data_IF_615063427563
#
_entry.id   IF_615063427563
#
_cell.length_a   1.000
_cell.length_b   1.000
_cell.length_c   1.000
_cell.angle_alpha   90.00
_cell.angle_beta   90.00
_cell.angle_gamma   90.00
#
_symmetry.space_group_name_H-M   'P 1'
#
loop_
_entity.id
_entity.type
_entity.pdbx_description
1 polymer ?
#
# COMPACT_ATOMS: atom_id res chain seq x y z
N UNK A 1 -2.27 -13.18 -20.00
CA UNK A 1 -0.68 -13.77 -19.47
C UNK A 1 0.41 -15.19 -20.13
N UNK A 2 1.66 -14.92 -19.81
CA UNK A 2 2.37 -16.23 -20.65
C UNK A 2 1.78 -17.06 -19.92
N UNK A 3 1.91 -17.73 -18.82
CA UNK A 3 1.53 -18.29 -18.05
C UNK A 3 0.31 -18.97 -17.46
N UNK A 4 -0.67 -19.37 -17.57
CA UNK A 4 -2.02 -19.85 -17.30
C UNK A 4 -2.60 -20.29 -16.00
N UNK A 5 -1.48 -20.47 -14.90
CA UNK A 5 -1.49 -21.34 -13.74
C UNK A 5 -2.06 -20.51 -12.81
N UNK A 6 -3.42 -19.69 -12.92
CA UNK A 6 -3.76 -18.51 -11.64
C UNK A 6 -5.32 -18.98 -11.72
N UNK A 7 -6.42 -18.04 -10.63
CA UNK A 7 -7.79 -18.33 -11.11
C UNK A 7 -8.36 -16.79 -10.56
N UNK A 8 -9.05 -16.20 -11.00
CA UNK A 8 -9.22 -14.99 -10.71
C UNK A 8 -10.38 -15.09 -9.90
N UNK A 9 -9.95 -14.36 -8.85
CA UNK A 9 -11.80 -14.05 -7.70
C UNK A 9 -11.75 -12.82 -7.63
N UNK A 10 -12.98 -12.41 -8.21
CA UNK A 10 -13.56 -11.40 -8.49
C UNK A 10 -14.78 -11.07 -7.18
N UNK A 11 -14.34 -10.12 -6.52
CA UNK A 11 -15.31 -9.87 -5.20
C UNK A 11 -16.03 -8.58 -5.35
N UNK A 12 -17.33 -8.71 -5.75
CA UNK A 12 -18.07 -7.18 -6.47
C UNK A 12 -18.38 -6.34 -4.79
N UNK A 13 -18.13 -5.71 -4.73
CA UNK A 13 -18.62 -5.07 -3.46
C UNK A 13 -20.15 -4.17 -3.35
N UNK A 14 -20.90 -4.70 -4.02
CA UNK A 14 -22.37 -4.41 -4.23
C UNK A 14 -22.12 -3.14 -5.30
N UNK A 15 -21.42 -3.24 -6.32
CA UNK A 15 -21.51 -2.53 -7.13
C UNK A 15 -22.56 -1.79 -8.11
N UNK A 16 -22.82 -0.58 -8.18
CA UNK A 16 -23.95 -0.26 -9.32
C UNK A 16 -24.05 -0.62 -10.69
N UNK A 17 -22.75 -0.84 -10.94
CA UNK A 17 -22.31 -1.67 -12.82
C UNK A 17 -22.56 -2.89 -12.66
N UNK A 18 -22.82 -3.37 -14.10
CA UNK A 18 -23.35 -5.13 -14.38
C UNK A 18 -22.25 -5.04 -14.78
N UNK A 19 -21.56 -5.82 -13.16
CA UNK A 19 -20.01 -6.40 -13.58
C UNK A 19 -19.95 -8.17 -13.81
N UNK A 20 -21.30 -8.48 -13.77
CA UNK A 20 -21.63 -9.84 -13.44
C UNK A 20 -21.23 -10.14 -15.16
N UNK A 21 -21.87 -9.22 -16.15
CA UNK A 21 -22.49 -9.49 -17.64
C UNK A 21 -20.74 -9.23 -17.93
N UNK A 22 -19.84 -8.60 -17.96
CA UNK A 22 -18.69 -7.95 -18.35
C UNK A 22 -17.79 -9.60 -17.76
N UNK A 23 -17.59 -10.14 -17.03
CA UNK A 23 -17.11 -11.29 -16.35
C UNK A 23 -17.91 -12.31 -17.22
N UNK A 24 -18.94 -12.16 -17.60
CA UNK A 24 -19.21 -13.90 -18.46
C UNK A 24 -18.90 -13.25 -19.58
N UNK A 25 -18.17 -12.51 -20.40
CA UNK A 25 -17.63 -12.64 -21.75
C UNK A 25 -16.07 -12.88 -21.09
N UNK A 26 -15.30 -13.11 -20.35
CA UNK A 26 -14.50 -14.13 -19.88
C UNK A 26 -14.17 -15.12 -19.47
N UNK A 27 -15.64 -16.14 -18.71
CA UNK A 27 -15.76 -16.96 -18.91
C UNK A 27 -14.66 -18.59 -19.53
N UNK A 28 -15.18 -18.58 -20.84
CA UNK A 28 -14.70 -19.66 -21.57
C UNK A 28 -12.99 -19.05 -22.35
N UNK A 29 -12.73 -17.75 -21.41
CA UNK A 29 -11.04 -17.41 -21.97
C UNK A 29 -9.99 -17.84 -20.35
N UNK A 30 -10.65 -17.21 -19.14
CA UNK A 30 -10.36 -17.42 -17.77
C UNK A 30 -10.71 -18.26 -17.08
N UNK A 31 -10.26 -18.86 -15.77
CA UNK A 31 -10.78 -19.32 -14.40
C UNK A 31 -11.21 -18.15 -13.86
N UNK A 32 -12.57 -18.07 -13.73
CA UNK A 32 -13.03 -16.69 -13.10
C UNK A 32 -13.80 -17.14 -12.21
N UNK A 33 -13.51 -17.06 -10.87
CA UNK A 33 -14.79 -16.98 -9.82
C UNK A 33 -15.07 -15.58 -9.16
N UNK A 34 -16.71 -15.49 -9.50
CA UNK A 34 -17.23 -14.07 -9.36
C UNK A 34 -18.17 -14.26 -8.28
N UNK A 35 -18.27 -13.22 -7.15
CA UNK A 35 -18.94 -13.27 -5.93
C UNK A 35 -19.31 -11.96 -6.04
N UNK A 36 -20.79 -11.62 -5.79
CA UNK A 36 -21.43 -10.36 -5.73
C UNK A 36 -21.72 -10.33 -4.27
N UNK A 37 -20.90 -9.14 -3.10
CA UNK A 37 -21.31 -9.29 -1.89
C UNK A 37 -22.74 -8.41 -1.66
N UNK A 38 -23.38 -8.85 -0.62
CA UNK A 38 -25.06 -8.41 -0.24
C UNK A 38 -24.42 -6.48 -0.19
N UNK A 39 -23.37 -6.18 0.46
CA UNK A 39 -23.12 -4.37 1.14
C UNK A 39 -22.00 -4.28 0.87
N UNK A 40 -21.68 -3.03 0.23
CA UNK A 40 -20.78 -1.97 0.24
C UNK A 40 -19.82 -2.13 1.21
N UNK A 41 -18.42 -2.32 1.13
CA UNK A 41 -17.82 -2.02 2.39
C UNK A 41 -16.45 -1.45 2.19
N UNK A 42 -15.97 -1.24 0.88
CA UNK A 42 -15.38 -0.49 0.49
C UNK A 42 -15.31 0.74 0.45
N UNK A 43 -16.45 1.38 0.81
CA UNK A 43 -17.38 2.88 1.20
C UNK A 43 -16.79 3.22 2.90
N UNK A 44 -16.61 1.84 3.48
CA UNK A 44 -16.45 2.23 5.07
C UNK A 44 -15.03 1.60 5.70
N UNK A 45 -14.98 0.72 4.83
CA UNK A 45 -13.93 -0.41 5.81
C UNK A 45 -12.62 -0.70 4.44
N UNK A 46 -12.34 -0.55 3.51
CA UNK A 46 -12.07 -0.65 2.31
C UNK A 46 -10.76 -2.21 2.78
N UNK A 47 -10.01 -2.13 3.65
CA UNK A 47 -9.27 -3.57 4.06
C UNK A 47 -10.44 -4.29 4.97
N UNK A 48 -11.53 -4.36 5.17
CA UNK A 48 -12.12 -5.84 5.45
C UNK A 48 -12.58 -6.31 3.93
N UNK A 49 -13.08 -4.99 3.21
CA UNK A 49 -13.07 -5.54 1.56
C UNK A 49 -12.06 -6.28 1.28
N UNK A 50 -10.59 -5.96 0.88
CA UNK A 50 -9.81 -6.76 1.12
C UNK A 50 -9.82 -8.06 1.22
N UNK A 51 -9.71 -7.93 2.41
CA UNK A 51 -9.37 -9.47 3.27
C UNK A 51 -11.31 -10.80 2.77
N UNK A 52 -12.14 -10.18 2.97
CA UNK A 52 -13.28 -11.47 2.61
C UNK A 52 -12.88 -11.28 0.82
N UNK A 53 -12.41 -10.77 0.17
CA UNK A 53 -11.78 -10.81 -1.04
C UNK A 53 -11.13 -12.27 -1.40
N UNK A 54 -9.97 -12.55 -0.67
CA UNK A 54 -8.75 -12.66 -0.05
C UNK A 54 -9.49 -14.37 0.48
N UNK A 55 -10.20 -14.43 1.14
CA UNK A 55 -10.98 -15.28 1.49
C UNK A 55 -11.90 -16.24 0.87
N UNK A 56 -12.28 -15.35 -0.46
CA UNK A 56 -12.87 -16.03 -1.71
C UNK A 56 -12.17 -17.75 -2.10
N UNK A 57 -11.10 -17.46 -2.03
CA UNK A 57 -10.15 -18.75 -2.26
C UNK A 57 -9.07 -19.25 -1.40
N UNK A 58 -8.44 -20.36 -1.53
CA UNK A 58 -7.55 -21.05 -0.71
C UNK A 58 -6.11 -21.92 -1.19
N UNK A 59 -5.85 -20.55 -2.47
CA UNK A 59 -4.43 -20.58 -3.15
C UNK A 59 -3.72 -19.71 -2.44
N UNK A 60 -2.46 -20.80 -2.66
CA UNK A 60 -1.40 -20.41 -2.04
C UNK A 60 -0.69 -19.68 -2.09
N UNK A 61 -0.80 -18.53 -3.02
CA UNK A 61 -0.31 -17.50 -3.64
C UNK A 61 -1.43 -16.72 -3.66
N UNK A 62 -1.54 -15.62 -3.03
CA UNK A 62 -2.37 -13.76 -3.06
C UNK A 62 -1.47 -12.83 -4.27
N UNK A 63 -2.58 -12.98 -4.78
CA UNK A 63 -2.51 -11.07 -5.62
C UNK A 63 -3.44 -10.40 -4.87
N UNK A 64 -3.42 -9.53 -4.18
CA UNK A 64 -4.70 -8.49 -3.93
C UNK A 64 -4.27 -7.15 -5.64
N UNK A 65 -5.19 -7.07 -6.29
CA UNK A 65 -5.38 -6.33 -7.29
C UNK A 65 -6.46 -5.47 -7.94
N UNK A 66 -6.64 -3.86 -8.17
CA UNK A 66 -7.92 -3.29 -8.45
C UNK A 66 -8.14 -3.27 -9.86
N UNK A 67 -8.91 -3.11 -9.97
CA UNK A 67 -10.03 -3.43 -11.46
C UNK A 67 -9.41 -2.45 -12.71
N UNK A 68 -8.56 -1.43 -12.29
CA UNK A 68 -8.01 -0.06 -12.61
C UNK A 68 -7.18 -0.25 -13.14
N UNK A 69 -5.84 -1.21 -12.46
CA UNK A 69 -4.79 -1.57 -12.53
C UNK A 69 -4.52 -2.25 -14.28
N UNK A 70 -3.03 -2.49 -14.12
CA UNK A 70 -2.70 -3.46 -14.91
C UNK A 70 -1.46 -4.24 -14.57
N UNK A 71 -1.40 -5.56 -15.16
CA UNK A 71 -0.06 -6.27 -14.67
C UNK A 71 0.58 -6.72 -15.97
N UNK A 72 1.90 -6.68 -16.37
CA UNK A 72 2.48 -7.35 -17.51
C UNK A 72 2.27 -8.46 -17.90
N UNK A 73 2.32 -8.84 -19.07
CA UNK A 73 1.99 -10.20 -19.46
C UNK A 73 2.46 -11.68 -18.90
N UNK A 74 4.04 -11.24 -18.69
CA UNK A 74 4.61 -12.35 -17.99
C UNK A 74 4.82 -12.29 -16.63
N UNK A 75 3.96 -11.65 -15.63
CA UNK A 75 3.40 -11.38 -14.20
C UNK A 75 3.47 -12.37 -13.48
N UNK A 76 2.54 -13.86 -13.72
CA UNK A 76 2.20 -14.67 -13.38
C UNK A 76 3.86 -15.52 -13.22
N UNK A 77 4.15 -15.52 -14.18
CA UNK A 77 5.27 -16.37 -14.55
C UNK A 77 6.61 -16.10 -13.70
N UNK A 78 6.31 -15.22 -13.41
CA UNK A 78 7.84 -14.63 -12.46
C UNK A 78 7.20 -14.61 -11.13
N UNK A 79 6.18 -14.65 -10.51
CA UNK A 79 5.76 -14.92 -9.46
C UNK A 79 6.03 -16.40 -9.23
N UNK A 80 5.33 -17.10 -10.11
CA UNK A 80 5.70 -18.63 -9.77
C UNK A 80 7.15 -18.99 -9.76
N UNK A 81 8.20 -18.49 -10.74
CA UNK A 81 9.26 -18.93 -10.84
C UNK A 81 10.16 -18.24 -9.49
N UNK A 82 9.62 -16.74 -9.00
CA UNK A 82 10.19 -16.24 -7.62
C UNK A 82 9.90 -17.41 -6.60
N UNK A 83 8.30 -17.85 -6.18
CA UNK A 83 8.30 -18.50 -5.58
C UNK A 83 9.33 -20.23 -5.22
N UNK A 84 8.93 -20.66 -6.67
CA UNK A 84 10.17 -21.91 -6.75
C UNK A 84 11.38 -21.73 -6.45
N UNK A 85 12.32 -20.43 -6.82
CA UNK A 85 13.60 -20.42 -6.51
C UNK A 85 13.48 -20.03 -4.67
N UNK A 86 12.45 -19.38 -4.13
CA UNK A 86 12.31 -19.28 -2.99
C UNK A 86 12.07 -20.95 -2.11
N UNK A 87 12.47 -22.02 -2.83
CA UNK A 87 11.93 -22.86 -2.13
C UNK A 87 10.28 -23.32 -1.44
N UNK A 88 9.64 -22.71 -2.64
CA UNK A 88 7.80 -22.27 -2.04
C UNK A 88 7.53 -22.27 -0.53
N UNK A 89 8.27 -21.08 0.29
CA UNK A 89 8.06 -21.21 1.68
C UNK A 89 7.39 -19.77 1.72
N UNK A 90 6.94 -19.23 2.81
CA UNK A 90 6.61 -17.90 2.67
C UNK A 90 7.69 -16.65 2.94
N UNK A 91 6.55 -15.91 1.66
CA UNK A 91 6.69 -15.03 0.97
C UNK A 91 6.03 -13.84 0.55
N UNK A 92 6.98 -12.82 0.41
CA UNK A 92 6.67 -11.56 0.22
C UNK A 92 6.92 -11.09 -1.64
N UNK A 93 6.31 -10.73 -2.72
CA UNK A 93 6.91 -10.56 -3.89
C UNK A 93 6.79 -9.27 -4.02
N UNK A 94 7.32 -8.33 -4.60
CA UNK A 94 7.20 -7.31 -5.20
C UNK A 94 7.49 -6.71 -6.95
N UNK A 95 6.78 -6.34 -7.25
CA UNK A 95 7.04 -6.05 -8.62
C UNK A 95 7.61 -4.67 -8.66
N UNK A 96 8.42 -3.94 -9.51
CA UNK A 96 8.94 -2.55 -10.23
C UNK A 96 6.96 -1.77 -9.96
N UNK A 97 7.10 -0.79 -10.00
CA UNK A 97 5.83 -0.20 -10.15
C UNK A 97 6.00 0.87 -11.26
N UNK A 98 4.88 1.26 -11.70
CA UNK A 98 4.71 2.25 -12.76
C UNK A 98 3.88 3.07 -12.41
N UNK A 99 3.02 4.38 -12.37
CA UNK A 99 2.23 5.44 -12.09
C UNK A 99 1.54 5.93 -13.35
N UNK A 100 0.55 5.19 -14.11
CA UNK A 100 -0.12 5.72 -15.30
C UNK A 100 -1.62 7.06 -14.98
N UNK A 101 -1.63 7.67 -16.13
CA UNK A 101 -2.42 8.60 -15.85
C UNK A 101 -4.04 8.17 -16.32
N UNK A 102 -5.20 8.30 -16.22
CA UNK A 102 -6.14 7.87 -16.50
C UNK A 102 -6.54 7.74 -18.02
N UNK A 103 -5.37 8.10 -18.47
CA UNK A 103 -5.68 7.53 -19.99
C UNK A 103 -4.17 6.63 -20.67
N UNK A 104 -3.73 6.18 -19.26
CA UNK A 104 -2.68 5.23 -19.61
C UNK A 104 -1.38 5.92 -20.26
N UNK A 105 -1.04 7.03 -19.84
CA UNK A 105 0.43 7.62 -19.48
C UNK A 105 0.68 7.69 -18.73
N UNK A 106 2.61 7.31 -19.15
CA UNK A 106 3.44 7.08 -17.98
C UNK A 106 3.56 8.57 -17.33
N UNK A 107 3.68 8.36 -16.28
CA UNK A 107 3.98 9.34 -15.41
C UNK A 107 5.09 9.20 -14.47
N UNK A 108 5.23 8.33 -14.05
CA UNK A 108 6.42 7.92 -13.30
C UNK A 108 6.47 6.68 -12.88
N UNK A 109 7.71 6.29 -12.79
CA UNK A 109 8.44 4.56 -12.79
C UNK A 109 9.74 4.71 -11.53
N UNK A 110 9.08 3.90 -10.34
CA UNK A 110 10.20 3.57 -8.99
C UNK A 110 11.48 3.39 -9.80
N UNK A 111 12.39 3.86 -9.10
CA UNK A 111 13.79 3.45 -9.55
C UNK A 111 13.87 1.64 -9.13
N UNK A 112 15.05 0.97 -10.09
CA UNK A 112 15.51 -0.32 -10.39
C UNK A 112 15.38 -0.84 -8.36
N UNK A 113 14.92 -1.89 -8.19
CA UNK A 113 15.53 -2.67 -6.56
C UNK A 113 17.35 -2.28 -6.88
N UNK A 114 17.77 -2.20 -5.82
CA UNK A 114 19.16 -2.36 -5.32
C UNK A 114 19.57 -3.50 -5.03
N UNK A 115 18.90 -4.37 -4.08
CA UNK A 115 18.89 -5.76 -3.94
C UNK A 115 17.60 -6.42 -4.14
N UNK A 116 17.78 -7.94 -4.37
CA UNK A 116 17.18 -8.93 -4.29
C UNK A 116 16.00 -9.28 -3.68
N UNK A 117 16.65 -8.26 -2.00
CA UNK A 117 15.14 -8.49 -1.23
C UNK A 117 16.11 -7.69 -0.54
N UNK A 118 14.66 -6.93 0.35
CA UNK A 118 14.88 -5.72 1.05
C UNK A 118 14.03 -6.39 2.97
N UNK A 119 14.42 -5.78 3.76
CA UNK A 119 13.74 -5.93 4.92
C UNK A 119 12.51 -5.04 5.48
N UNK A 120 11.72 -5.05 5.98
CA UNK A 120 10.69 -4.38 6.32
C UNK A 120 11.06 -3.23 6.73
N UNK A 121 11.93 -3.18 7.69
CA UNK A 121 12.73 -1.55 8.44
C UNK A 121 13.23 -0.78 6.63
N UNK A 122 13.92 -1.79 6.13
CA UNK A 122 14.52 -0.58 4.54
C UNK A 122 13.37 -0.49 3.76
N UNK A 123 12.47 -1.58 3.94
CA UNK A 123 11.28 -0.88 2.71
C UNK A 123 10.37 0.71 3.38
N UNK A 124 10.50 0.22 4.77
CA UNK A 124 9.81 1.63 5.42
C UNK A 124 10.76 2.65 5.49
N UNK A 125 12.20 2.42 5.84
CA UNK A 125 12.74 3.62 5.34
C UNK A 125 12.89 4.39 3.88
N UNK A 126 12.90 3.30 2.61
CA UNK A 126 12.82 4.35 1.59
C UNK A 126 11.75 4.63 1.26
N UNK A 127 10.25 4.39 1.75
CA UNK A 127 9.37 4.63 1.86
C UNK A 127 8.67 6.09 2.63
N UNK A 128 9.33 6.15 3.66
CA UNK A 128 9.34 6.93 4.31
C UNK A 128 10.21 8.30 3.74
N UNK A 129 11.07 8.17 3.27
CA UNK A 129 11.91 9.43 2.69
C UNK A 129 11.59 9.66 1.05
N UNK A 130 10.55 8.84 0.45
CA UNK A 130 10.11 9.14 -0.87
C UNK A 130 11.23 8.82 -2.19
N UNK A 131 12.03 8.15 -1.32
CA UNK A 131 12.54 7.28 -2.46
C UNK A 131 12.09 6.05 -3.32
N UNK A 132 10.99 5.86 -2.71
CA UNK A 132 9.74 4.77 -3.30
C UNK A 132 8.57 5.51 -3.43
N UNK A 133 7.65 5.43 -4.51
CA UNK A 133 5.91 4.85 -3.84
C UNK A 133 5.84 3.23 -3.69
N UNK A 134 4.63 3.27 -3.09
CA UNK A 134 4.20 1.60 -3.41
C UNK A 134 2.77 2.02 -3.63
N UNK A 135 2.03 0.74 -3.80
CA UNK A 135 0.99 0.62 -4.59
C UNK A 135 0.07 -0.93 -3.88
N UNK A 136 -0.86 -1.17 -3.53
CA UNK A 136 -1.48 -2.76 -3.52
C UNK A 136 -0.97 -3.49 -4.19
N UNK A 137 -1.23 -3.19 -5.26
CA UNK A 137 -0.95 -4.24 -6.61
C UNK A 137 0.08 -4.35 -7.16
N UNK A 138 1.10 -3.94 -6.76
CA UNK A 138 2.34 -4.34 -6.89
C UNK A 138 2.90 -5.61 -6.03
N UNK A 139 2.33 -5.97 -5.13
CA UNK A 139 3.11 -7.01 -4.21
C UNK A 139 1.84 -8.08 -4.09
N UNK A 140 2.32 -9.61 -4.12
CA UNK A 140 2.21 -10.37 -3.87
C UNK A 140 2.82 -11.39 -2.86
N UNK A 141 1.82 -12.29 -2.39
CA UNK A 141 2.47 -12.75 -1.20
C UNK A 141 1.71 -14.38 -0.82
N UNK A 142 2.44 -15.17 -0.11
CA UNK A 142 2.03 -16.12 0.15
C UNK A 142 1.20 -16.31 1.58
N UNK A 143 -0.50 -16.88 0.99
CA UNK A 143 -1.82 -17.11 1.96
C UNK A 143 -1.00 -17.35 3.29
N UNK A 144 -0.44 -18.27 3.55
CA UNK A 144 0.04 -18.28 4.88
C UNK A 144 0.67 -17.22 5.57
N UNK A 145 1.99 -16.09 5.01
CA UNK A 145 2.24 -15.38 5.63
C UNK A 145 1.26 -13.89 6.22
N UNK A 146 -0.28 -14.49 5.25
CA UNK A 146 -1.52 -13.30 5.78
C UNK A 146 -1.93 -14.00 7.07
N UNK A 147 -2.14 -15.23 6.97
CA UNK A 147 -2.64 -16.26 7.62
C UNK A 147 -1.84 -15.88 9.41
N UNK A 148 -0.91 -16.00 9.13
CA UNK A 148 0.08 -16.34 10.04
C UNK A 148 0.64 -14.78 10.79
N UNK A 149 0.43 -13.47 10.11
CA UNK A 149 0.61 -12.39 10.69
C UNK A 149 -0.73 -11.70 10.89
N UNK A 150 -1.80 -12.30 10.74
CA UNK A 150 -3.37 -11.56 11.57
C UNK A 150 -3.51 -10.77 10.30
N UNK A 151 -3.67 -10.82 9.20
CA UNK A 151 -4.16 -10.39 7.93
C UNK A 151 -3.59 -8.84 7.63
N UNK A 152 -4.32 -8.50 7.10
CA UNK A 152 -3.85 -6.14 6.72
C UNK A 152 -3.90 -5.76 8.36
N UNK A 153 -2.78 -4.58 8.19
CA UNK A 153 -3.25 -3.72 9.77
C UNK A 153 -4.20 -2.50 8.95
N UNK A 154 -4.98 -2.59 9.98
CA UNK A 154 -6.23 -1.65 9.67
C UNK A 154 -5.85 -0.17 10.24
N UNK A 155 -6.34 0.84 8.80
CA UNK A 155 -6.48 1.90 9.37
C UNK A 155 -7.46 2.41 8.39
N UNK A 156 -7.99 3.71 8.88
CA UNK A 156 -9.24 4.56 8.28
C UNK A 156 -8.65 4.51 7.04
N UNK A 157 -9.92 4.84 5.60
CA UNK A 157 -9.47 5.04 4.53
C UNK A 157 -8.29 3.74 3.70
N UNK A 158 -8.45 2.74 4.38
CA UNK A 158 -6.77 1.96 4.28
C UNK A 158 -5.57 2.91 3.78
N UNK A 159 -5.53 4.37 4.38
CA UNK A 159 -4.75 5.40 4.46
C UNK A 159 -3.33 4.40 5.57
N UNK A 160 -1.93 3.98 4.53
CA UNK A 160 -1.19 3.34 4.99
C UNK A 160 -1.14 2.12 5.21
N UNK A 161 -2.72 1.67 5.28
CA UNK A 161 -2.45 0.00 5.86
C UNK A 161 -1.56 -0.89 5.11
N UNK A 162 -1.44 -0.53 3.64
CA UNK A 162 -1.01 -1.47 2.42
C UNK A 162 0.55 -1.29 3.16
N UNK A 163 1.18 -0.40 3.20
CA UNK A 163 2.66 -0.15 4.03
C UNK A 163 2.94 -0.41 5.07
N UNK A 164 2.16 -0.49 6.51
CA UNK A 164 2.63 -0.95 7.40
C UNK A 164 2.37 -2.78 6.78
N UNK A 165 1.18 -3.03 6.10
CA UNK A 165 1.01 -4.62 6.18
C UNK A 165 2.36 -5.15 5.26
N UNK A 166 2.99 -4.60 4.19
CA UNK A 166 3.77 -4.84 3.18
C UNK A 166 5.57 -5.03 4.47
N UNK A 167 5.44 -3.60 5.25
CA UNK A 167 6.57 -4.10 6.40
C UNK A 167 6.32 -5.12 7.17
N UNK A 168 5.26 -5.70 7.92
CA UNK A 168 4.66 -6.54 9.04
C UNK A 168 5.22 -7.80 7.98
N UNK A 169 4.83 -8.05 7.01
CA UNK A 169 4.73 -8.91 6.38
C UNK A 169 5.94 -9.48 5.82
N UNK A 170 6.74 -9.00 5.47
CA UNK A 170 8.61 -8.77 5.27
C UNK A 170 9.07 -9.05 6.59
N UNK A 171 8.44 -8.68 7.78
CA UNK A 171 9.35 -9.28 8.52
C UNK A 171 9.00 -10.37 9.28
N UNK A 172 8.19 -10.86 9.46
CA UNK A 172 7.56 -11.98 9.26
C UNK A 172 8.09 -13.43 8.05
N UNK A 173 8.01 -12.88 6.76
CA UNK A 173 8.75 -13.51 6.08
C UNK A 173 10.29 -13.31 4.97
N UNK A 174 11.12 -12.59 6.66
CA UNK A 174 12.69 -12.16 6.24
C UNK A 174 12.53 -11.80 5.02
N UNK A 175 11.69 -10.77 4.67
CA UNK A 175 11.96 -9.71 3.68
C UNK A 175 10.77 -9.59 2.13
N UNK A 176 11.19 -8.86 2.02
CA UNK A 176 10.33 -8.59 0.67
C UNK A 176 11.55 -9.12 -0.87
N UNK A 177 10.93 -10.25 -1.35
CA UNK A 177 11.58 -10.58 -2.67
C UNK A 177 11.17 -9.47 -4.20
N UNK A 178 12.31 -8.85 -4.54
CA UNK A 178 12.07 -8.29 -5.78
C UNK A 178 12.47 -9.14 -6.78
N UNK A 179 11.13 -9.24 -7.89
CA UNK A 179 10.71 -9.20 -9.15
C UNK A 179 11.41 -8.35 -9.77
N UNK A 180 12.55 -8.45 -10.81
CA UNK A 180 12.60 -7.23 -11.37
C UNK A 180 12.04 -7.83 -13.10
N UNK A 181 12.20 -6.86 -14.02
CA UNK A 181 11.76 -6.64 -15.28
C UNK A 181 10.02 -5.66 -15.44
N UNK A 182 9.15 -6.02 -16.33
CA UNK A 182 8.27 -4.82 -16.89
C UNK A 182 7.83 -4.56 -15.32
N UNK A 183 7.25 -3.27 -15.37
CA UNK A 183 6.45 -2.84 -14.27
C UNK A 183 5.01 -3.35 -14.11
N UNK A 184 4.14 -3.26 -12.82
CA UNK A 184 2.29 -3.21 -12.69
C UNK A 184 2.46 -1.65 -13.07
N UNK A 185 1.22 -1.30 -13.67
CA UNK A 185 1.22 -0.22 -13.84
C UNK A 185 -0.25 0.31 -13.10
N UNK A 186 -0.34 1.21 -11.74
CA UNK A 186 -1.02 1.79 -11.16
C UNK A 186 -1.59 2.88 -12.14
N UNK A 187 -2.78 2.94 -11.74
CA UNK A 187 -3.18 3.92 -12.85
C UNK A 187 -3.88 5.25 -11.24
N UNK A 188 -3.67 6.51 -11.64
CA UNK A 188 -3.63 7.47 -11.00
C UNK A 188 -5.01 8.46 -11.67
N UNK A 189 -6.26 7.86 -11.51
CA UNK A 189 -7.51 8.59 -12.06
C UNK A 189 -8.03 9.74 -11.61
N UNK A 190 -7.08 10.43 -10.72
CA UNK A 190 -7.18 11.88 -10.63
C UNK A 190 -8.17 12.23 -9.58
N UNK A 191 -9.22 12.42 -9.22
CA UNK A 191 -10.12 12.94 -8.12
C UNK A 191 -10.90 11.09 -7.16
N UNK A 192 -11.12 10.48 -8.59
CA UNK A 192 -11.60 9.16 -8.18
C UNK A 192 -11.13 8.57 -7.04
N UNK A 193 -9.65 8.57 -7.20
CA UNK A 193 -8.72 7.81 -6.20
C UNK A 193 -8.51 8.43 -4.90
N UNK A 194 -8.88 7.73 -3.53
CA UNK A 194 -8.96 8.26 -2.29
C UNK A 194 -7.59 9.40 -2.09
N UNK A 195 -6.62 8.84 -2.72
CA UNK A 195 -5.23 9.56 -2.39
C UNK A 195 -5.06 11.04 -2.87
N UNK A 196 -5.88 11.32 -3.79
CA UNK A 196 -5.88 12.53 -4.54
C UNK A 196 -7.42 13.45 -3.91
N UNK A 197 -8.54 12.66 -3.54
CA UNK A 197 -9.75 13.28 -2.97
C UNK A 197 -9.08 14.17 -1.38
N UNK A 198 -9.47 15.49 -1.90
CA UNK A 198 -9.28 15.81 -0.42
C UNK A 198 -10.18 16.14 0.38
N UNK A 199 -11.73 15.28 0.30
CA UNK A 199 -12.88 15.50 1.30
C UNK A 199 -12.47 14.77 1.99
N UNK A 200 -11.16 13.83 2.19
CA UNK A 200 -10.75 13.10 3.64
C UNK A 200 -9.67 13.15 4.00
N UNK A 201 -9.23 14.28 4.43
CA UNK A 201 -7.99 15.34 4.88
C UNK A 201 -7.61 14.85 5.90
N UNK A 202 -9.02 15.07 6.97
CA UNK A 202 -9.07 14.85 8.31
C UNK A 202 -8.43 13.29 8.18
N UNK A 203 -9.67 12.31 7.86
CA UNK A 203 -9.39 10.86 7.90
C UNK A 203 -8.05 10.61 7.21
N UNK A 204 -7.44 10.86 6.60
CA UNK A 204 -6.01 10.83 6.19
C UNK A 204 -5.06 11.16 7.16
N UNK A 205 -4.85 12.11 8.16
CA UNK A 205 -4.31 12.40 8.89
C UNK A 205 -4.34 11.46 10.47
N UNK A 206 -5.72 11.39 10.55
CA UNK A 206 -6.07 10.26 11.61
C UNK A 206 -5.44 8.81 11.22
N UNK A 207 -5.52 8.34 10.31
CA UNK A 207 -4.92 7.23 9.54
C UNK A 207 -3.20 7.38 9.59
N UNK A 208 -2.56 8.60 9.01
CA UNK A 208 -1.03 9.20 9.26
C UNK A 208 -0.69 8.68 10.80
N UNK A 209 -1.83 9.23 11.74
CA UNK A 209 -1.23 9.25 12.92
C UNK A 209 -1.39 8.08 13.68
N UNK A 210 -2.13 7.19 13.61
CA UNK A 210 -2.09 5.37 13.39
C UNK A 210 -1.06 4.46 13.10
N UNK A 211 -0.74 4.88 11.89
CA UNK A 211 0.66 4.10 11.03
C UNK A 211 1.79 4.79 11.85
N UNK A 212 1.94 6.17 12.14
CA UNK A 212 3.15 6.71 12.63
C UNK A 212 3.31 5.69 14.23
N UNK A 213 1.84 5.60 14.69
CA UNK A 213 1.89 4.62 16.01
C UNK A 213 2.58 3.44 16.36
N UNK A 214 1.58 2.86 15.01
CA UNK A 214 2.19 1.47 14.35
C UNK A 214 3.49 1.56 14.46
N UNK A 215 4.52 2.10 13.85
CA UNK A 215 5.94 2.27 13.36
C UNK A 215 6.43 2.11 14.37
N UNK A 216 6.19 3.23 15.91
CA UNK A 216 6.88 3.22 17.06
C UNK A 216 6.76 2.49 17.77
N UNK A 217 5.73 1.61 17.32
CA UNK A 217 5.68 0.33 18.81
C UNK A 217 6.65 -0.93 17.86
N UNK A 218 6.43 -1.11 16.90
CA UNK A 218 6.70 -1.92 16.28
C UNK A 218 8.65 -1.51 15.49
N UNK A 219 9.30 -0.61 15.39
CA UNK A 219 10.28 -0.29 15.02
C UNK A 219 11.21 1.06 16.42
N UNK A 220 10.49 0.85 17.13
CA UNK A 220 11.05 1.42 18.78
C UNK A 220 12.64 1.65 18.09
N UNK A 221 13.53 0.59 17.94
CA UNK A 221 14.58 0.37 18.72
C UNK A 221 15.30 1.68 16.59
N UNK A 222 14.88 1.19 16.09
CA UNK A 222 15.21 2.61 14.85
C UNK A 222 14.79 3.83 14.67
N UNK A 223 14.04 4.27 15.90
CA UNK A 223 13.73 5.74 15.90
C UNK A 223 14.73 6.10 16.80
N UNK A 224 15.52 5.54 17.11
CA UNK A 224 17.33 6.12 17.09
C UNK A 224 17.80 6.46 16.47
N UNK A 225 17.62 6.07 15.14
CA UNK A 225 18.68 5.94 13.76
C UNK A 225 18.68 7.77 13.55
N UNK A 226 19.36 8.07 13.00
CA UNK A 226 19.33 9.37 12.46
C UNK A 226 18.67 9.24 10.92
N UNK A 227 19.08 8.55 10.40
CA UNK A 227 18.54 8.57 9.02
C UNK A 227 16.94 7.94 9.17
N UNK A 228 16.22 7.46 10.29
CA UNK A 228 14.86 6.75 9.87
C UNK A 228 14.11 8.50 10.31
N UNK A 229 14.94 8.69 11.46
CA UNK A 229 13.86 10.18 12.20
C UNK A 229 13.75 10.98 11.05
N UNK A 230 15.02 10.92 9.67
CA UNK A 230 15.45 11.98 8.95
C UNK A 230 13.64 11.45 7.88
N UNK A 231 13.76 10.64 7.04
CA UNK A 231 12.37 9.71 6.86
C UNK A 231 11.64 10.05 7.44
N UNK A 232 11.47 10.11 8.29
CA UNK A 232 9.81 10.24 9.26
C UNK A 232 9.41 11.38 9.05
N UNK A 233 10.61 12.68 9.30
CA UNK A 233 10.96 14.28 9.12
C UNK A 233 10.19 14.75 7.58
N UNK A 234 10.58 13.82 6.45
CA UNK A 234 10.30 13.61 5.38
C UNK A 234 8.96 13.20 5.19
N UNK A 235 8.58 12.16 5.48
CA UNK A 235 6.94 11.81 5.16
C UNK A 235 5.94 12.91 5.56
N UNK A 236 6.24 12.93 6.74
CA UNK A 236 5.06 14.09 7.63
C UNK A 236 5.17 15.69 7.10
N UNK A 237 6.07 15.70 6.84
CA UNK A 237 6.16 16.98 5.55
C UNK A 237 5.35 17.37 4.15
N UNK A 238 5.86 15.99 3.62
CA UNK A 238 5.16 15.51 2.27
C UNK A 238 3.45 15.36 2.56
N UNK A 239 3.09 14.75 3.48
CA UNK A 239 1.26 14.37 3.68
C UNK A 239 0.93 15.70 4.26
N UNK A 240 2.03 16.79 5.00
CA UNK A 240 1.17 18.73 5.32
C UNK A 240 1.40 19.02 4.09
N UNK A 241 2.14 19.06 3.32
CA UNK A 241 2.41 19.73 2.27
C UNK A 241 1.36 19.16 0.88
N UNK A 242 1.59 17.91 0.31
CA UNK A 242 1.10 17.79 -0.69
C UNK A 242 0.16 16.41 -0.90
N UNK A 243 -0.23 16.05 0.25
CA UNK A 243 -1.51 14.91 0.63
C UNK A 243 -2.93 15.10 0.83
N UNK A 244 -2.55 16.26 1.94
CA UNK A 244 -3.42 16.48 2.92
C UNK A 244 -3.83 18.17 2.45
N UNK A 245 -4.71 18.81 1.66
CA UNK A 245 -4.62 20.16 1.41
C UNK A 245 -5.32 21.07 1.83
N UNK A 246 -6.06 21.08 3.40
CA UNK A 246 -6.54 22.06 4.07
C UNK A 246 -7.87 21.33 4.45
N UNK A 247 -8.95 20.88 4.33
CA UNK A 247 -10.06 19.56 5.12
C UNK A 247 -9.35 19.18 6.00
N UNK A 248 -8.93 19.56 7.09
CA UNK A 248 -8.73 19.34 8.78
C UNK A 248 -8.43 19.95 9.38
N UNK A 249 -8.75 19.61 10.82
CA UNK A 249 -9.17 20.69 11.70
C UNK A 249 -7.50 20.51 12.68
N UNK A 250 -7.38 21.99 13.05
CA UNK A 250 -6.25 22.20 14.49
C UNK A 250 -6.64 21.00 15.33
N UNK A 251 -7.52 20.40 15.77
CA UNK A 251 -7.25 19.14 16.30
C UNK A 251 -6.54 17.88 15.80
N UNK A 252 -7.02 17.83 14.82
CA UNK A 252 -6.14 16.81 13.86
C UNK A 252 -4.91 16.52 13.64
N UNK A 253 -4.01 18.20 13.82
CA UNK A 253 -2.67 18.62 13.57
C UNK A 253 -2.10 18.24 15.47
N UNK A 254 -3.08 18.57 16.43
CA UNK A 254 -2.55 18.36 17.80
C UNK A 254 -2.69 17.57 18.16
N UNK A 255 -3.24 16.32 17.64
CA UNK A 255 -3.58 14.66 17.71
C UNK A 255 -2.01 14.28 17.17
N UNK A 256 -1.90 14.68 15.70
CA UNK A 256 -0.82 13.87 15.15
C UNK A 256 0.40 14.18 15.92
N UNK A 257 0.85 15.66 16.09
CA UNK A 257 1.84 15.85 17.02
C UNK A 257 1.76 14.97 18.53
N UNK A 258 1.20 15.08 18.70
CA UNK A 258 1.07 14.23 20.41
C UNK A 258 1.67 13.10 19.67
N UNK A 259 0.81 12.24 19.17
CA UNK A 259 1.23 11.05 18.98
C UNK A 259 2.75 11.31 18.71
N UNK A 260 3.62 12.08 17.14
CA UNK A 260 4.96 12.19 17.23
C UNK A 260 5.70 12.38 18.51
N UNK A 261 4.91 13.36 19.12
CA UNK A 261 5.96 13.43 20.60
C UNK A 261 6.42 12.41 21.69
N UNK A 262 5.19 11.19 21.88
CA UNK A 262 5.44 10.56 22.56
C UNK A 262 6.28 9.08 22.13
N UNK A 263 6.41 8.94 20.34
CA UNK A 263 6.88 8.08 20.13
C UNK A 263 8.36 8.40 19.92
N UNK A 264 8.70 9.48 19.75
CA UNK A 264 10.10 10.28 18.82
C UNK A 264 9.80 11.87 19.01
N UNK A 265 10.27 12.40 20.19
CA UNK A 265 10.20 13.43 20.62
C UNK A 265 11.05 14.93 19.89
N UNK A 266 11.81 14.33 19.19
CA UNK A 266 13.25 14.32 18.45
C UNK A 266 12.37 15.27 16.94
N UNK A 267 11.68 13.78 16.27
CA UNK A 267 11.21 14.32 14.96
C UNK A 267 10.07 15.32 15.69
N UNK A 268 8.89 15.14 16.64
CA UNK A 268 8.03 16.05 16.36
C UNK A 268 8.72 17.58 16.54
N UNK A 269 9.78 18.33 17.35
CA UNK A 269 10.22 19.22 17.45
C UNK A 269 11.23 19.87 16.40
N UNK A 270 11.40 18.79 15.69
CA UNK A 270 12.00 19.55 14.04
C UNK A 270 10.45 19.42 12.56
N UNK A 271 9.64 19.00 12.95
CA UNK A 271 8.39 18.77 12.46
C UNK A 271 8.11 20.49 12.73
N UNK A 272 8.00 20.17 14.36
CA UNK A 272 7.36 21.93 14.65
C UNK A 272 8.17 23.31 14.00
N UNK A 273 9.07 23.28 14.25
CA UNK A 273 10.28 23.78 13.64
C UNK A 273 10.58 24.41 12.36
N UNK A 274 10.24 23.29 11.31
CA UNK A 274 10.17 23.50 9.81
C UNK A 274 8.56 24.31 10.06
N UNK A 275 7.81 23.97 10.41
CA UNK A 275 6.33 24.49 9.88
C UNK A 275 6.04 26.55 10.81
N UNK A 276 7.01 26.32 11.75
CA UNK A 276 7.01 27.72 12.59
C UNK A 276 7.83 28.45 11.49
N UNK A 277 8.84 28.03 10.79
CA UNK A 277 9.84 28.38 10.06
C UNK A 277 9.38 29.41 8.92
N UNK A 278 8.37 28.75 8.15
CA UNK A 278 7.23 28.61 7.01
C UNK A 278 6.49 29.45 7.48
N UNK A 279 5.62 29.52 8.19
CA UNK A 279 4.66 30.67 8.83
C UNK A 279 5.58 31.88 8.50
N UNK A 280 6.21 32.04 9.30
CA UNK A 280 7.62 33.56 9.77
C UNK A 280 7.41 33.97 8.02
N UNK A 281 8.11 33.13 7.31
CA UNK A 281 8.44 33.23 5.92
C UNK A 281 7.32 34.18 4.76
N UNK A 282 5.82 34.13 5.31
CA UNK A 282 5.08 34.60 4.78
C UNK A 282 4.41 35.98 5.52
N UNK A 283 4.51 35.78 7.20
CA UNK A 283 4.34 37.48 7.69
C UNK A 283 5.31 38.43 7.05
#
# INVERSE_FOLDING_TARGET
QSNRDFTVYIGDDASPDDLESIVSDYKDKLDIFYFRFEQNWGGRDLVAHWERCIELSDEPLVWLFSDDDLMPPDAVERVIKGWKKSGECDAVFRFPLAIVDAYGELKYTNPPFETERISGYDFLLDKLSGKISSAACEYVFTRDVWKKTGGFVRFPLAWCSDDATWAKFADYASGIISLPGTPVYWRNAEDKNISNSTRFDGEKLKATGLFLKWIGMNYRLNLRESRFQDALVTYVNVILECSVRGNYSLKDLVCLYAILRKFSPTVASRILRSHILKAKLFI
#
